data_IF_022988861661
#
_entry.id   IF_022988861661
#
_cell.length_a   1.000
_cell.length_b   1.000
_cell.length_c   1.000
_cell.angle_alpha   90.00
_cell.angle_beta   90.00
_cell.angle_gamma   90.00
#
_symmetry.space_group_name_H-M   'P 1'
#
loop_
_entity.id
_entity.type
_entity.pdbx_description
1 polymer ?
#
# COMPACT_ATOMS: atom_id res chain seq x y z
N UNK A 1 -28.76 8.97 -4.32
CA UNK A 1 -28.17 7.94 -3.51
C UNK A 1 -26.99 7.22 -2.42
N UNK A 2 -26.14 6.81 -3.71
CA UNK A 2 -25.03 6.18 -3.19
C UNK A 2 -24.03 8.05 -2.28
N UNK A 3 -24.11 8.44 -2.96
CA UNK A 3 -22.91 9.79 -2.41
C UNK A 3 -23.50 9.95 -1.11
N UNK A 4 -25.15 10.00 -0.87
CA UNK A 4 -25.40 10.66 0.27
C UNK A 4 -25.10 9.42 1.21
N UNK A 5 -25.31 8.11 0.93
CA UNK A 5 -24.91 6.87 1.83
C UNK A 5 -23.27 6.94 2.30
N UNK A 6 -22.62 7.31 1.51
CA UNK A 6 -21.25 7.38 1.35
C UNK A 6 -20.82 8.62 2.23
N UNK A 7 -21.37 9.44 2.13
CA UNK A 7 -21.09 10.78 3.07
C UNK A 7 -21.41 10.57 4.25
N UNK A 8 -22.68 9.62 4.20
CA UNK A 8 -23.18 9.45 6.24
C UNK A 8 -21.88 8.51 6.78
N UNK A 9 -21.32 7.27 5.72
CA UNK A 9 -20.59 6.65 5.71
C UNK A 9 -19.47 7.10 6.74
N UNK A 10 -18.58 8.14 5.97
CA UNK A 10 -17.59 9.29 6.43
C UNK A 10 -18.00 10.12 7.74
N UNK A 11 -19.19 10.54 7.86
CA UNK A 11 -19.56 11.22 9.05
C UNK A 11 -19.17 10.33 10.37
N UNK A 12 -19.75 8.64 9.92
CA UNK A 12 -19.86 8.07 11.13
C UNK A 12 -18.52 7.54 11.37
N UNK A 13 -17.46 7.60 10.53
CA UNK A 13 -16.39 6.76 10.86
C UNK A 13 -15.64 8.16 11.56
N UNK A 14 -15.53 9.17 11.43
CA UNK A 14 -15.12 10.23 11.25
C UNK A 14 -15.36 10.17 13.48
N UNK A 15 -16.30 10.07 13.36
CA UNK A 15 -17.16 9.98 15.34
C UNK A 15 -16.94 8.78 15.57
N UNK A 16 -15.80 7.51 15.07
CA UNK A 16 -15.69 6.39 15.39
C UNK A 16 -16.44 5.12 15.51
N UNK A 17 -17.42 5.83 14.52
CA UNK A 17 -18.68 4.72 14.59
C UNK A 17 -18.51 3.59 13.77
N UNK A 18 -17.41 2.30 13.62
CA UNK A 18 -17.23 2.14 12.44
C UNK A 18 -18.04 1.00 11.92
N UNK A 19 -18.89 0.15 12.72
CA UNK A 19 -20.05 -0.52 12.12
C UNK A 19 -21.16 -0.35 11.65
N UNK A 20 -21.44 0.92 12.55
CA UNK A 20 -22.39 1.86 11.40
C UNK A 20 -21.58 1.99 10.21
N UNK A 21 -20.50 3.10 10.37
CA UNK A 21 -20.30 3.40 8.45
C UNK A 21 -20.16 2.54 7.51
N UNK A 22 -19.41 1.11 8.24
CA UNK A 22 -19.51 -0.03 7.10
C UNK A 22 -21.23 -0.45 6.97
N UNK A 23 -22.00 -0.11 8.18
CA UNK A 23 -23.50 -0.32 7.30
C UNK A 23 -23.34 0.28 6.20
N UNK A 24 -23.19 1.70 6.11
CA UNK A 24 -23.85 2.51 5.21
C UNK A 24 -23.07 2.60 4.05
N UNK A 25 -21.79 2.29 4.14
CA UNK A 25 -20.77 1.81 2.72
C UNK A 25 -21.02 0.66 2.63
N UNK A 26 -21.82 -0.11 2.84
CA UNK A 26 -22.35 -1.40 2.08
C UNK A 26 -23.68 -1.35 1.13
N UNK A 27 -23.94 -0.52 2.07
CA UNK A 27 -25.60 0.64 1.31
C UNK A 27 -25.14 1.21 0.10
N UNK A 28 -24.32 1.60 0.64
CA UNK A 28 -23.65 2.78 -0.98
C UNK A 28 -22.97 1.92 -1.93
N UNK A 29 -22.56 0.74 -1.74
CA UNK A 29 -21.95 -0.43 -2.81
C UNK A 29 -22.95 -1.07 -3.19
N UNK A 30 -24.53 -1.11 -2.67
CA UNK A 30 -25.26 -1.93 -2.97
C UNK A 30 -26.28 -1.04 -3.97
N UNK A 31 -26.23 0.25 -4.04
CA UNK A 31 -26.82 1.42 -4.64
C UNK A 31 -25.99 1.68 -6.05
N UNK A 32 -24.34 1.64 -5.79
CA UNK A 32 -23.57 2.23 -7.16
C UNK A 32 -22.35 0.79 -6.87
N UNK A 33 -22.62 -0.21 -7.29
CA UNK A 33 -21.61 -1.38 -7.17
C UNK A 33 -20.00 -0.71 -8.06
N UNK A 34 -19.91 0.63 -8.32
CA UNK A 34 -18.59 0.91 -9.35
C UNK A 34 -18.29 1.60 -8.15
N UNK A 35 -18.72 2.40 -6.96
CA UNK A 35 -18.16 3.52 -6.19
C UNK A 35 -16.71 3.18 -5.32
N UNK A 36 -15.70 2.56 -5.97
CA UNK A 36 -14.28 2.62 -5.48
C UNK A 36 -13.66 2.74 -4.27
N UNK A 37 -14.42 4.28 -3.92
CA UNK A 37 -13.77 4.89 -2.48
C UNK A 37 -14.75 3.82 -1.15
N UNK A 38 -15.91 3.47 -1.62
CA UNK A 38 -17.11 3.03 -0.29
C UNK A 38 -16.30 1.46 -0.18
N UNK A 39 -15.75 0.81 -0.82
CA UNK A 39 -14.84 -0.43 -0.66
C UNK A 39 -13.83 -0.31 0.27
N UNK A 40 -13.34 0.69 -0.65
CA UNK A 40 -11.78 1.43 0.12
C UNK A 40 -11.59 1.67 1.46
N UNK A 41 -12.33 2.62 1.90
CA UNK A 41 -12.79 2.92 3.62
C UNK A 41 -13.78 1.45 4.32
N UNK A 42 -14.66 0.59 3.33
CA UNK A 42 -15.06 -0.56 3.93
C UNK A 42 -13.83 -1.83 4.28
N UNK A 43 -13.15 -2.13 3.55
CA UNK A 43 -11.23 -2.48 3.69
C UNK A 43 -10.81 -2.39 4.49
N UNK A 44 -10.50 -0.84 4.91
CA UNK A 44 -9.88 -0.19 5.73
C UNK A 44 -10.23 -0.75 7.14
N UNK A 45 -11.98 -0.24 7.42
CA UNK A 45 -12.03 -0.65 8.30
C UNK A 45 -12.17 -2.30 8.85
N UNK A 46 -12.47 -2.96 8.11
CA UNK A 46 -12.01 -4.19 8.08
C UNK A 46 -10.86 -4.63 8.52
N UNK A 47 -9.56 -4.39 7.93
CA UNK A 47 -8.31 -4.59 8.29
C UNK A 47 -7.56 -4.05 9.74
N UNK A 48 -8.25 -2.70 10.52
CA UNK A 48 -8.19 -2.42 11.58
C UNK A 48 -9.21 -3.14 12.66
N UNK A 49 -10.10 -3.80 12.13
CA UNK A 49 -11.01 -4.72 13.22
C UNK A 49 -10.14 -6.08 12.94
N UNK A 50 -8.91 -6.38 12.78
CA UNK A 50 -8.30 -7.66 12.34
C UNK A 50 -9.03 -8.58 11.43
N UNK A 51 -9.64 -8.72 10.59
CA UNK A 51 -10.26 -9.02 9.86
C UNK A 51 -9.61 -8.85 8.00
N UNK A 52 -8.30 -9.48 8.60
CA UNK A 52 -7.45 -9.49 7.42
C UNK A 52 -7.92 -10.18 5.64
N UNK A 53 -8.15 -11.37 5.37
CA UNK A 53 -9.32 -11.74 4.76
C UNK A 53 -10.25 -11.27 4.08
N UNK A 54 -11.20 -10.69 5.44
CA UNK A 54 -12.48 -9.92 4.50
C UNK A 54 -11.64 -8.58 4.22
N UNK A 55 -11.01 -8.14 4.34
CA UNK A 55 -10.26 -6.74 3.73
C UNK A 55 -9.81 -6.68 2.24
N UNK A 56 -9.06 -8.30 2.76
CA UNK A 56 -8.43 -8.30 1.24
C UNK A 56 -9.42 -8.67 0.11
N UNK A 57 -10.29 -9.81 0.14
CA UNK A 57 -11.24 -9.63 -0.34
C UNK A 57 -12.14 -8.38 -1.30
N UNK A 58 -12.41 -7.50 -0.04
CA UNK A 58 -12.68 -6.30 -0.51
C UNK A 58 -12.19 -5.28 -0.87
N UNK A 59 -10.60 -5.45 -1.08
CA UNK A 59 -9.78 -4.83 -1.64
C UNK A 59 -9.55 -5.22 -3.01
N UNK A 60 -9.33 -6.23 -3.37
CA UNK A 60 -9.65 -7.05 -4.41
C UNK A 60 -10.37 -6.63 -5.35
N UNK A 61 -11.85 -6.81 -4.87
CA UNK A 61 -12.99 -6.40 -5.82
C UNK A 61 -12.91 -4.86 -5.90
N UNK A 62 -12.41 -4.02 -5.33
CA UNK A 62 -12.07 -2.89 -5.23
C UNK A 62 -11.21 -2.75 -6.82
N UNK A 63 -10.10 -3.29 -6.42
CA UNK A 63 -9.23 -3.45 -8.11
C UNK A 63 -9.83 -3.83 -9.25
N UNK A 64 -10.86 -4.35 -9.51
CA UNK A 64 -11.19 -5.28 -10.61
C UNK A 64 -12.71 -4.39 -11.07
N UNK A 65 -12.65 -3.46 -9.95
CA UNK A 65 -14.25 -2.42 -10.44
C UNK A 65 -13.44 -1.41 -11.86
N UNK A 66 -14.52 -1.52 -13.25
CA UNK A 66 -14.37 -1.53 -14.51
C UNK A 66 -13.64 0.51 -14.52
N UNK A 67 -12.77 0.64 -15.54
CA UNK A 67 -12.65 1.76 -15.70
C UNK A 67 -13.89 2.54 -16.68
N UNK A 68 -14.72 2.03 -16.70
CA UNK A 68 -16.08 2.74 -17.84
C UNK A 68 -17.22 3.35 -16.97
N UNK A 69 -17.95 4.31 -17.80
CA UNK A 69 -18.87 4.96 -17.11
C UNK A 69 -19.03 5.56 -16.16
N UNK A 70 -17.95 5.65 -15.77
CA UNK A 70 -17.76 6.39 -14.38
C UNK A 70 -17.88 7.79 -14.03
N UNK A 71 -18.65 7.85 -12.63
CA UNK A 71 -19.47 9.60 -12.46
C UNK A 71 -18.21 10.45 -12.25
N UNK A 72 -16.91 9.60 -11.62
CA UNK A 72 -15.97 10.54 -10.95
C UNK A 72 -14.96 9.69 -11.56
N UNK A 73 -14.11 9.49 -12.75
CA UNK A 73 -12.78 9.14 -13.15
C UNK A 73 -11.55 8.85 -12.34
N UNK A 74 -11.78 10.30 -11.73
CA UNK A 74 -10.20 10.81 -10.95
C UNK A 74 -10.17 10.25 -9.56
N UNK A 75 -11.11 10.35 -8.49
CA UNK A 75 -11.40 10.11 -7.76
C UNK A 75 -11.58 7.70 -7.54
N UNK A 76 -12.23 7.74 -8.94
CA UNK A 76 -12.09 6.17 -8.14
C UNK A 76 -10.67 5.72 -9.06
N UNK A 77 -9.53 6.39 -9.97
CA UNK A 77 -8.39 6.00 -10.10
C UNK A 77 -7.87 5.96 -8.53
N UNK A 78 -7.84 6.62 -7.77
CA UNK A 78 -6.88 7.25 -6.80
C UNK A 78 -7.80 5.93 -5.84
N UNK A 79 -8.86 5.69 -5.46
CA UNK A 79 -9.12 4.78 -4.72
C UNK A 79 -8.88 3.31 -5.48
N UNK A 80 -8.78 2.80 -6.46
CA UNK A 80 -8.28 2.06 -6.89
C UNK A 80 -6.54 1.42 -6.57
N UNK A 81 -6.04 2.37 -6.78
CA UNK A 81 -4.68 2.27 -6.32
C UNK A 81 -4.20 2.24 -4.75
N UNK A 82 -5.25 3.26 -4.27
CA UNK A 82 -5.29 2.81 -2.70
C UNK A 82 -5.43 1.46 -2.17
N UNK A 83 -6.83 0.76 -3.24
CA UNK A 83 -7.48 -0.50 -2.86
C UNK A 83 -5.50 -1.53 -3.30
N UNK A 84 -5.21 -1.32 -4.17
CA UNK A 84 -4.37 -2.15 -4.32
C UNK A 84 -3.49 -2.15 -3.34
N UNK A 85 -2.78 -0.90 -2.94
CA UNK A 85 -1.88 -0.28 -1.68
C UNK A 85 -2.09 -0.86 -0.68
N UNK A 86 -3.19 -0.73 0.10
CA UNK A 86 -3.45 -1.88 0.80
C UNK A 86 -3.69 -3.30 1.30
N UNK A 87 -4.20 -3.54 -0.42
CA UNK A 87 -3.74 -5.10 -0.37
C UNK A 87 -2.74 -5.34 -0.53
N UNK A 88 -1.51 -5.07 -1.33
CA UNK A 88 0.61 -5.42 -0.66
C UNK A 88 -0.05 -4.81 0.38
N UNK A 89 0.09 -4.42 1.30
CA UNK A 89 0.47 -4.19 2.99
C UNK A 89 -0.17 -5.09 2.86
N UNK A 90 -1.36 -5.80 3.02
CA UNK A 90 -1.88 -7.50 3.69
C UNK A 90 -0.78 -8.32 3.08
N UNK A 91 -0.85 -8.56 1.77
CA UNK A 91 0.20 -9.14 1.67
C UNK A 91 1.31 -9.73 2.17
N UNK A 92 2.14 -8.28 2.10
CA UNK A 92 3.45 -8.20 3.04
C UNK A 92 3.62 -8.34 4.92
N UNK A 93 2.44 -7.73 4.79
CA UNK A 93 1.74 -8.49 7.00
C UNK A 93 2.08 -9.59 7.00
N UNK A 94 1.20 -10.79 6.01
CA UNK A 94 1.38 -11.92 6.01
C UNK A 94 2.72 -12.74 5.64
N UNK A 95 3.62 -11.89 5.21
CA UNK A 95 5.07 -12.03 4.58
C UNK A 95 5.65 -12.68 3.40
N UNK A 96 4.36 -12.80 2.45
CA UNK A 96 4.53 -12.69 0.90
C UNK A 96 4.74 -11.56 0.19
N UNK A 97 5.70 -11.65 0.56
CA UNK A 97 6.70 -10.29 0.03
C UNK A 97 7.00 -10.28 -1.72
N UNK A 98 6.71 -11.71 -2.57
CA UNK A 98 6.61 -11.46 -3.98
C UNK A 98 5.41 -11.16 -4.23
N UNK A 99 4.06 -11.58 -3.60
CA UNK A 99 2.62 -11.52 -3.93
C UNK A 99 2.70 -10.18 -3.79
N UNK A 100 2.79 -9.51 -2.66
CA UNK A 100 2.94 -8.03 -2.38
C UNK A 100 3.64 -7.13 -3.24
N UNK A 101 5.11 -7.28 -3.88
CA UNK A 101 5.05 -6.91 -4.82
C UNK A 101 4.53 -7.10 -6.16
N UNK A 102 3.70 -8.00 -6.66
CA UNK A 102 2.95 -8.01 -7.43
C UNK A 102 2.07 -6.85 -7.91
N UNK A 103 0.94 -6.96 -6.34
CA UNK A 103 0.15 -6.07 -6.45
C UNK A 103 0.60 -4.66 -6.60
N UNK A 104 1.82 -4.14 -5.62
CA UNK A 104 2.26 -2.98 -5.95
C UNK A 104 2.96 -2.57 -7.28
N UNK A 105 3.26 -2.81 -7.90
CA UNK A 105 3.50 -2.89 -9.77
C UNK A 105 2.17 -2.88 -10.28
N UNK A 106 0.79 -3.14 -9.94
CA UNK A 106 -0.17 -3.04 -10.60
C UNK A 106 -0.93 -1.81 -9.96
N UNK A 107 -0.40 -1.35 -8.88
CA UNK A 107 -0.74 -0.43 -8.00
C UNK A 107 0.19 0.84 -8.69
N UNK A 108 1.51 0.67 -9.29
CA UNK A 108 2.15 1.77 -9.91
C UNK A 108 1.50 1.76 -11.20
N UNK A 109 0.96 0.85 -11.87
CA UNK A 109 0.68 0.81 -13.09
C UNK A 109 -1.14 1.84 -13.64
N UNK A 110 -1.83 1.96 -12.71
CA UNK A 110 -2.89 2.33 -12.38
C UNK A 110 -3.38 3.61 -11.85
N UNK A 111 -1.63 3.99 -10.85
CA UNK A 111 -1.71 4.94 -10.21
C UNK A 111 -1.66 6.57 -11.26
N UNK A 112 -2.87 7.48 -10.92
CA UNK A 112 -3.02 8.57 -11.71
C UNK A 112 -2.23 9.72 -11.43
N UNK A 113 -1.97 10.20 -12.21
CA UNK A 113 -0.47 11.60 -12.30
C UNK A 113 -0.81 11.85 -10.58
N UNK A 114 -1.72 12.19 -9.69
CA UNK A 114 -1.90 13.40 -8.72
C UNK A 114 -1.77 12.35 -7.26
N UNK A 115 -1.95 10.91 -7.45
CA UNK A 115 -1.60 10.31 -6.54
C UNK A 115 0.12 10.28 -5.94
N UNK A 116 0.06 10.65 -4.78
CA UNK A 116 1.39 10.75 -3.51
C UNK A 116 1.67 9.42 -3.64
N UNK A 117 3.28 8.68 -4.63
CA UNK A 117 3.21 7.22 -4.34
C UNK A 117 4.62 6.73 -3.48
N UNK A 118 5.03 8.09 -2.62
CA UNK A 118 6.16 7.82 -1.72
C UNK A 118 6.05 6.42 -0.81
N UNK A 119 4.90 6.27 -0.27
CA UNK A 119 4.20 5.58 0.91
C UNK A 119 4.37 3.93 -0.17
N UNK A 120 4.13 3.68 -0.77
CA UNK A 120 3.82 2.81 -2.02
C UNK A 120 5.24 2.49 -2.83
N UNK A 121 6.52 3.36 -2.70
CA UNK A 121 7.42 3.42 -3.02
C UNK A 121 8.62 2.68 -1.97
N UNK A 122 7.90 3.11 -0.80
CA UNK A 122 8.61 2.98 0.18
C UNK A 122 8.25 1.39 0.69
N UNK A 123 6.87 0.88 0.54
CA UNK A 123 6.47 -0.65 0.55
C UNK A 123 6.86 -1.49 0.04
N UNK A 124 7.34 -1.32 -1.52
CA UNK A 124 7.90 -1.77 -2.44
C UNK A 124 9.44 -2.15 -1.91
N UNK A 125 10.44 -0.82 -1.26
CA UNK A 125 11.30 -1.15 -0.65
C UNK A 125 11.44 -2.00 0.15
N UNK A 126 10.76 -1.63 0.90
CA UNK A 126 10.77 -2.77 2.24
C UNK A 126 10.57 -4.24 1.80
N UNK A 127 9.70 -4.44 0.75
CA UNK A 127 9.31 -6.12 0.98
C UNK A 127 10.69 -6.49 -0.34
N UNK A 128 11.44 -5.41 -0.98
CA UNK A 128 12.76 -5.80 -1.61
C UNK A 128 13.68 -6.20 -0.71
N UNK A 129 13.82 -5.31 0.78
CA UNK A 129 14.61 -5.63 1.28
C UNK A 129 14.76 -6.94 2.20
N UNK A 130 13.36 -7.37 2.82
CA UNK A 130 12.65 -8.42 3.39
C UNK A 130 13.04 -10.15 1.98
N UNK A 131 13.15 -9.58 0.81
CA UNK A 131 13.63 -10.53 -0.02
C UNK A 131 14.95 -10.82 -0.15
N UNK A 132 15.88 -9.33 0.18
CA UNK A 132 17.57 -9.86 0.50
C UNK A 132 18.10 -9.14 -0.66
N UNK A 133 16.71 -8.25 -1.99
CA UNK A 133 17.33 -7.80 -2.90
C UNK A 133 17.82 -6.13 -2.50
N UNK A 134 18.49 -5.99 -2.36
CA UNK A 134 19.53 -4.97 -2.05
C UNK A 134 19.40 -3.74 -2.82
N UNK A 135 19.60 -3.92 -3.92
CA UNK A 135 19.63 -3.12 -4.89
C UNK A 135 18.52 -2.59 -5.48
N UNK A 136 17.76 -3.32 -5.97
CA UNK A 136 15.96 -3.30 -5.78
C UNK A 136 15.75 -2.51 -4.79
N UNK A 137 15.78 -2.39 -3.38
CA UNK A 137 15.66 -1.55 -1.97
C UNK A 137 15.92 -0.49 -2.15
N UNK A 138 16.95 -0.75 -2.46
CA UNK A 138 17.97 1.15 -2.94
C UNK A 138 16.74 1.76 -3.64
N UNK A 139 16.64 1.19 -5.10
CA UNK A 139 16.23 1.94 -6.02
C UNK A 139 14.57 2.62 -5.43
N UNK A 140 14.19 1.44 -4.65
CA UNK A 140 12.46 2.18 -4.67
C UNK A 140 12.85 3.08 -3.31
N UNK A 141 13.44 3.11 -2.49
CA UNK A 141 13.58 3.82 -1.67
C UNK A 141 13.83 5.40 -1.45
N UNK A 142 15.38 5.40 -2.81
CA UNK A 142 15.48 6.91 -3.18
C UNK A 142 14.58 7.47 -4.31
N UNK A 143 13.77 6.49 -4.83
CA UNK A 143 12.41 7.29 -5.79
C UNK A 143 11.37 7.69 -4.92
N UNK A 144 11.08 7.19 -3.81
CA UNK A 144 10.15 7.64 -2.58
C UNK A 144 11.11 8.69 -1.82
N UNK A 145 12.12 9.17 -2.14
CA UNK A 145 12.51 9.99 -1.34
C UNK A 145 12.59 11.25 -2.72
N UNK A 146 12.87 10.50 -4.03
CA UNK A 146 13.02 11.68 -5.11
C UNK A 146 11.42 12.57 -5.31
N UNK A 147 10.08 11.30 -4.73
CA UNK A 147 8.79 11.65 -4.81
C UNK A 147 8.41 12.91 -3.50
N UNK A 148 8.76 12.47 -2.59
CA UNK A 148 8.60 13.29 -1.54
C UNK A 148 9.95 13.11 -0.36
N UNK A 149 10.80 14.42 -0.14
CA UNK A 149 11.92 14.77 0.11
C UNK A 149 12.09 14.30 1.75
N UNK A 150 10.84 14.86 2.53
CA UNK A 150 10.77 14.48 3.52
C UNK A 150 10.08 13.53 4.72
N UNK A 151 10.15 12.38 3.36
CA UNK A 151 9.52 11.03 3.56
C UNK A 151 10.15 10.37 4.62
N UNK A 152 9.35 10.50 5.61
CA UNK A 152 10.60 10.38 7.08
C UNK A 152 10.77 8.45 7.40
N UNK A 153 9.31 7.83 6.74
CA UNK A 153 9.83 6.54 6.62
C UNK A 153 10.65 5.39 5.81
N UNK A 154 10.99 6.55 4.95
CA UNK A 154 12.02 6.17 3.87
C UNK A 154 13.35 6.49 4.25
N UNK A 155 13.19 7.31 5.02
CA UNK A 155 14.73 7.80 5.07
C UNK A 155 15.06 6.61 6.50
N UNK A 156 14.22 6.21 7.28
CA UNK A 156 14.37 5.21 8.28
C UNK A 156 14.82 3.77 7.52
N UNK A 157 14.07 3.66 6.48
CA UNK A 157 14.10 2.25 5.93
C UNK A 157 15.29 2.14 5.08
N UNK A 158 15.18 3.62 4.19
CA UNK A 158 16.63 3.13 3.71
C UNK A 158 18.05 3.48 4.98
N UNK A 159 18.13 4.03 5.57
CA UNK A 159 19.12 4.50 6.89
C UNK A 159 19.24 2.96 7.10
N UNK A 160 18.46 1.64 7.16
CA UNK A 160 18.69 0.81 7.61
C UNK A 160 19.27 -0.15 6.49
N UNK A 161 18.82 -0.25 5.51
CA UNK A 161 19.26 -0.87 4.46
C UNK A 161 21.32 -0.46 4.14
N UNK A 162 21.47 0.86 4.32
CA UNK A 162 22.67 1.34 4.52
C UNK A 162 23.80 0.60 5.48
N UNK A 163 22.91 0.54 6.84
CA UNK A 163 23.45 0.04 7.76
C UNK A 163 23.81 -1.20 7.57
N UNK A 164 23.02 -2.27 6.97
CA UNK A 164 23.31 -3.85 6.82
C UNK A 164 24.18 -3.56 5.76
N UNK A 165 24.48 -3.00 4.83
CA UNK A 165 25.23 -3.11 3.21
C UNK A 165 26.23 -3.13 3.41
N UNK A 166 26.65 -1.69 4.36
CA UNK A 166 27.97 -0.96 5.34
C UNK A 166 28.65 -2.09 6.08
N UNK A 167 27.58 -2.51 6.51
CA UNK A 167 28.18 -4.00 7.80
C UNK A 167 28.80 -5.05 7.07
N UNK A 168 28.36 -5.15 5.60
CA UNK A 168 28.95 -6.99 4.85
C UNK A 168 30.19 -6.84 4.34
N UNK A 169 30.09 -5.01 4.16
CA UNK A 169 31.39 -4.97 3.25
C UNK A 169 32.51 -4.42 4.03
N UNK A 170 32.55 -4.50 5.05
CA UNK A 170 33.80 -4.61 6.58
C UNK A 170 33.29 -5.92 6.66
N UNK A 171 32.69 -6.47 6.82
CA UNK A 171 32.90 -8.18 6.83
C UNK A 171 33.53 -8.82 6.04
N UNK A 172 33.57 -8.45 5.02
CA UNK A 172 34.38 -9.68 3.61
C UNK A 172 35.70 -9.08 3.84
N UNK A 173 36.03 -7.96 4.19
CA UNK A 173 37.42 -6.97 4.42
C UNK A 173 38.21 -7.59 5.24
N UNK A 174 37.91 -8.35 6.03
CA UNK A 174 38.65 -9.12 7.50
C UNK A 174 38.83 -10.41 7.43
N UNK A 175 38.39 -11.27 6.45
CA UNK A 175 38.79 -12.35 6.19
C UNK A 175 40.46 -12.74 5.08
N UNK A 176 40.78 -11.65 5.11
CA UNK A 176 41.70 -12.01 4.02
C UNK A 176 43.55 -11.44 4.26
N UNK A 177 43.92 -11.49 5.67
CA UNK A 177 44.76 -10.95 6.50
C UNK A 177 45.51 -12.29 7.67
N UNK A 178 44.75 -13.49 7.73
CA UNK A 178 46.09 -14.40 8.06
C UNK A 178 46.64 -15.37 7.24
N UNK A 179 47.94 -15.64 7.62
CA UNK A 179 48.99 -16.66 8.02
C UNK A 179 50.04 -16.32 6.26
N UNK A 180 50.78 -15.56 6.57
CA UNK A 180 52.52 -16.14 6.25
C UNK A 180 53.14 -15.99 7.46
N UNK A 181 53.65 -16.82 8.16
CA UNK A 181 54.98 -16.79 8.77
C UNK A 181 55.74 -18.12 8.36
#
# INVERSE_FOLDING_TARGET
>A
MADMLYNLGLLLQENNRFSEALHYYKLAIGSRPTLASAYLNTGIILMNQGKAEEAKKTFLKCSEIPDENLKDPHAHKSSVTSCLYNLGKLYHEQGQYEDALLVYKEAIQKMPRQFAPQSLYNMMGEAYMRLSRFSEAEHWYVESLRSKTDHIPAHLTYGKLLALTGKQCYGKSSKGIRNKK
#
